data_IF_826188981117
#
_entry.id   IF_826188981117
#
_cell.length_a   1.000
_cell.length_b   1.000
_cell.length_c   1.000
_cell.angle_alpha   90.00
_cell.angle_beta   90.00
_cell.angle_gamma   90.00
#
_symmetry.space_group_name_H-M   'P 1'
#
loop_
_entity.id
_entity.type
_entity.pdbx_description
1 polymer ?
#
# COMPACT_ATOMS: atom_id res chain seq x y z
N UNK A 1 -0.65 10.53 6.65
CA UNK A 1 -1.33 9.20 6.05
C UNK A 1 -0.15 7.92 6.58
N UNK A 2 -0.44 7.28 7.62
CA UNK A 2 0.23 6.04 7.97
C UNK A 2 0.20 5.20 7.20
N UNK A 3 1.02 4.16 6.92
CA UNK A 3 1.31 3.43 6.01
C UNK A 3 1.87 2.10 6.43
N UNK A 4 1.36 0.90 6.48
CA UNK A 4 2.35 -0.15 7.29
C UNK A 4 2.20 -0.95 5.82
N UNK A 5 3.42 -2.05 6.32
CA UNK A 5 3.38 -2.63 5.44
C UNK A 5 3.91 -4.39 5.89
N UNK A 6 3.68 -5.56 5.18
CA UNK A 6 3.49 -7.05 6.13
C UNK A 6 4.40 -7.79 5.10
N UNK A 7 5.09 -8.94 5.85
CA UNK A 7 5.40 -9.60 4.95
C UNK A 7 6.46 -9.69 4.14
N UNK A 8 6.38 -9.94 3.16
CA UNK A 8 7.39 -9.71 1.66
C UNK A 8 7.54 -8.55 1.33
N UNK A 9 6.08 -7.57 1.20
CA UNK A 9 5.99 -6.18 0.95
C UNK A 9 6.84 -5.76 2.05
N UNK A 10 6.85 -5.92 3.51
CA UNK A 10 7.82 -5.05 4.26
C UNK A 10 9.18 -5.30 3.55
N UNK A 11 9.10 -6.35 3.55
CA UNK A 11 10.98 -6.77 3.11
C UNK A 11 11.65 -6.07 2.00
N UNK A 12 10.54 -5.97 0.90
CA UNK A 12 10.92 -5.20 0.00
C UNK A 12 10.85 -3.87 0.13
N UNK A 13 9.88 -3.27 0.59
CA UNK A 13 10.21 -1.64 1.36
C UNK A 13 10.74 -1.73 1.97
N UNK A 14 11.52 -2.10 2.73
CA UNK A 14 12.14 -1.82 3.82
C UNK A 14 12.21 -1.27 5.39
N UNK A 15 11.17 -0.95 5.44
CA UNK A 15 10.34 -0.42 6.56
C UNK A 15 8.81 -1.38 6.78
N UNK A 16 8.60 -1.19 8.08
CA UNK A 16 7.31 -1.89 8.49
C UNK A 16 6.58 -1.35 8.43
N UNK A 17 6.66 0.88 8.93
CA UNK A 17 5.53 1.36 8.39
C UNK A 17 6.27 2.93 8.41
N UNK A 18 5.41 3.90 8.02
CA UNK A 18 5.93 4.70 7.81
C UNK A 18 4.84 6.20 7.75
N UNK A 19 5.24 7.14 8.06
CA UNK A 19 4.15 7.81 7.82
C UNK A 19 4.43 9.19 6.38
N UNK A 20 3.31 8.92 5.98
CA UNK A 20 3.90 10.09 4.11
C UNK A 20 2.85 11.28 4.25
N UNK A 21 3.42 12.24 3.33
CA UNK A 21 2.22 13.34 3.05
C UNK A 21 1.98 13.22 1.58
N UNK A 22 1.15 12.52 1.28
CA UNK A 22 0.18 12.53 -0.08
C UNK A 22 -0.21 14.02 -0.91
N UNK A 23 0.74 13.87 -2.05
CA UNK A 23 0.39 14.90 -2.65
C UNK A 23 -1.34 15.29 -3.19
N UNK A 24 -2.22 16.14 -3.96
CA UNK A 24 -3.19 16.12 -3.94
C UNK A 24 -3.25 15.52 -5.61
N UNK A 25 -4.48 14.77 -5.32
CA UNK A 25 -4.64 13.77 -6.70
C UNK A 25 -4.48 12.71 -6.47
N UNK A 26 -3.92 11.90 -5.61
CA UNK A 26 -4.02 10.71 -4.83
C UNK A 26 -5.50 10.44 -4.06
N UNK A 27 -6.31 9.67 -5.07
CA UNK A 27 -7.57 9.60 -4.54
C UNK A 27 -8.36 8.16 -4.20
N UNK A 28 -7.67 6.89 -4.76
CA UNK A 28 -7.98 5.57 -4.21
C UNK A 28 -6.28 5.11 -3.70
N UNK A 29 -6.69 3.45 -3.49
CA UNK A 29 -5.43 2.55 -3.34
C UNK A 29 -4.83 2.36 -4.16
N UNK A 30 -5.31 2.36 -5.43
CA UNK A 30 -4.86 2.03 -6.75
C UNK A 30 -3.64 3.40 -7.25
N UNK A 31 -4.28 4.44 -6.92
CA UNK A 31 -3.07 6.05 -7.37
C UNK A 31 -2.23 5.99 -6.10
N UNK A 32 -2.51 5.36 -4.80
CA UNK A 32 -1.40 5.31 -3.63
C UNK A 32 -0.51 4.28 -3.90
N UNK A 33 -0.61 3.32 -4.59
CA UNK A 33 0.52 2.65 -5.07
C UNK A 33 1.09 2.73 -6.31
N UNK A 34 0.38 3.00 -7.14
CA UNK A 34 1.13 3.71 -8.27
C UNK A 34 2.18 4.64 -7.85
N UNK A 35 1.88 5.90 -6.86
CA UNK A 35 2.39 6.92 -6.30
C UNK A 35 3.80 6.33 -5.66
N UNK A 36 3.38 5.34 -4.99
CA UNK A 36 4.37 4.78 -3.99
C UNK A 36 5.70 4.00 -5.00
N UNK A 37 5.06 3.55 -6.24
CA UNK A 37 5.96 2.51 -6.90
C UNK A 37 6.79 3.75 -7.14
N UNK A 38 7.05 4.80 -7.30
CA UNK A 38 8.04 5.65 -7.93
C UNK A 38 8.82 6.58 -7.08
N UNK A 39 8.47 5.66 -5.56
CA UNK A 39 8.92 6.57 -4.50
C UNK A 39 10.88 5.80 -4.73
N UNK A 40 10.88 4.68 -5.16
CA UNK A 40 12.58 4.17 -5.25
C UNK A 40 12.09 2.81 -5.30
N UNK A 41 13.52 1.91 -5.62
CA UNK A 41 13.26 0.85 -6.16
C UNK A 41 13.03 -0.28 -5.26
N UNK A 42 12.87 -0.23 -3.97
CA UNK A 42 12.17 -1.14 -3.21
C UNK A 42 10.55 -1.14 -3.00
N UNK A 43 10.30 0.04 -3.13
CA UNK A 43 9.18 0.38 -3.61
C UNK A 43 8.57 -0.35 -4.96
N UNK A 44 9.28 0.00 -6.29
CA UNK A 44 8.94 -0.31 -7.54
C UNK A 44 8.65 -2.25 -7.35
N UNK A 45 9.96 -2.56 -6.42
CA UNK A 45 9.98 -4.36 -6.56
C UNK A 45 8.75 -5.04 -5.65
N UNK A 46 8.40 -3.95 -4.45
CA UNK A 46 7.55 -4.42 -3.60
C UNK A 46 5.75 -4.25 -4.40
N UNK A 47 5.82 -3.52 -5.26
CA UNK A 47 4.35 -3.28 -5.75
C UNK A 47 4.60 -3.42 -7.74
N UNK A 48 5.64 -4.29 -8.16
CA UNK A 48 5.77 -4.86 -9.21
C UNK A 48 4.61 -5.36 -9.69
N UNK A 49 4.04 -6.14 -9.74
CA UNK A 49 2.27 -7.09 -9.50
C UNK A 49 1.25 -5.94 -8.53
N UNK A 50 0.88 -4.80 -8.95
CA UNK A 50 -0.05 -4.49 -7.69
C UNK A 50 -1.42 -5.15 -7.67
N UNK A 51 -1.68 -6.64 -8.48
CA UNK A 51 -2.88 -7.20 -8.42
C UNK A 51 -2.93 -8.26 -7.66
N UNK A 52 -1.73 -8.46 -6.85
CA UNK A 52 -1.62 -9.60 -5.74
C UNK A 52 -1.66 -8.54 -4.69
N UNK A 53 -1.18 -7.01 -4.37
CA UNK A 53 -0.94 -6.42 -3.06
C UNK A 53 -3.00 -6.27 -2.68
N UNK A 54 -2.78 -6.85 -1.29
CA UNK A 54 -4.11 -6.72 -0.78
C UNK A 54 -3.63 -5.23 -0.04
N UNK A 55 -4.44 -4.46 0.10
CA UNK A 55 -4.69 -3.72 0.86
C UNK A 55 -5.68 -3.68 1.99
N UNK A 56 -5.51 -2.93 3.34
CA UNK A 56 -6.90 -2.59 4.34
C UNK A 56 -6.81 -0.97 4.55
N UNK A 57 -8.26 -0.61 4.60
CA UNK A 57 -7.68 0.82 5.22
C UNK A 57 -8.52 0.98 6.64
N UNK A 58 -7.87 1.34 8.17
CA UNK A 58 -8.72 0.85 8.99
C UNK A 58 -8.69 0.05 9.13
N UNK A 59 -7.99 -0.81 9.05
CA UNK A 59 -7.93 -2.61 9.34
C UNK A 59 -8.82 -3.34 8.61
N UNK A 60 -9.85 -3.02 7.50
CA UNK A 60 -11.34 -3.23 6.87
C UNK A 60 -10.38 -3.12 5.30
N UNK A 61 -10.89 -4.84 5.06
CA UNK A 61 -10.17 -4.99 3.51
C UNK A 61 -11.06 -3.90 2.93
N UNK A 62 -10.03 -3.76 1.60
CA UNK A 62 -10.45 -2.91 0.65
C UNK A 62 -10.23 -2.88 -1.23
N UNK A 63 -10.59 -2.76 -2.00
CA UNK A 63 -10.04 -2.89 -3.35
C UNK A 63 -9.27 -1.87 -3.90
N UNK A 64 -8.69 -1.87 -4.97
CA UNK A 64 -7.85 -0.75 -5.67
C UNK A 64 -8.78 0.39 -5.90
N UNK A 65 -10.25 0.32 -6.06
CA UNK A 65 -10.36 1.54 -6.58
C UNK A 65 -11.34 2.26 -5.25
N UNK A 66 -10.91 1.52 -4.21
CA UNK A 66 -11.55 2.16 -2.50
C UNK A 66 -10.34 3.71 -2.33
N UNK A 67 -11.83 4.86 -2.19
CA UNK A 67 -11.23 6.31 -1.74
C UNK A 67 -10.14 6.19 -0.38
N UNK A 68 -9.58 6.73 -0.45
CA UNK A 68 -8.73 7.07 1.19
C UNK A 68 -8.63 8.19 2.01
N UNK A 69 -9.52 8.94 1.58
CA UNK A 69 -9.88 10.29 2.31
C UNK A 69 -10.68 9.92 3.63
N UNK A 70 -9.59 10.14 4.37
CA UNK A 70 -10.70 9.92 5.91
C UNK A 70 -9.91 9.10 6.00
N UNK A 71 -9.18 8.17 5.64
CA UNK A 71 -8.28 6.79 6.63
C UNK A 71 -7.21 7.43 7.36
N UNK A 72 -7.09 6.61 8.48
CA UNK A 72 -5.82 6.55 9.36
C UNK A 72 -4.77 6.21 8.86
N UNK A 73 -5.16 4.76 8.56
CA UNK A 73 -3.99 4.11 8.10
C UNK A 73 -4.88 2.98 6.77
N UNK A 74 -3.25 3.06 6.24
CA UNK A 74 -3.06 1.72 5.41
C UNK A 74 -2.47 0.47 5.32
N UNK A 75 -2.99 -0.53 5.09
CA UNK A 75 -1.94 -1.54 5.34
C UNK A 75 -2.18 -1.94 3.92
N UNK A 76 -0.49 -2.71 3.46
CA UNK A 76 -0.14 -3.26 2.15
C UNK A 76 0.47 -4.94 2.60
N UNK A 77 -0.21 -5.89 1.96
CA UNK A 77 0.10 -7.03 2.54
C UNK A 77 0.00 -8.08 1.10
N UNK A 78 0.50 -9.23 1.05
CA UNK A 78 0.89 -10.17 -0.09
C UNK A 78 -0.62 -11.16 -0.21
N UNK A 79 -1.26 -11.75 -0.57
CA UNK A 79 -2.03 -12.55 -1.10
C UNK A 79 -1.91 -13.71 0.02
N UNK A 80 -3.11 -13.93 0.89
CA UNK A 80 -3.34 -14.81 2.07
C UNK A 80 -3.15 -16.28 1.01
N UNK A 81 -1.82 -16.99 0.67
CA UNK A 81 -2.56 -18.43 0.41
C UNK A 81 -2.38 -19.45 1.07
N UNK A 82 -3.43 -19.61 0.42
CA UNK A 82 -4.29 -21.01 1.01
C UNK A 82 -3.47 -21.54 2.16
N UNK A 83 -3.43 -20.90 1.93
CA UNK A 83 -3.08 -21.76 2.86
C UNK A 83 -4.01 -22.47 3.79
#
# INVERSE_FOLDING_TARGET
>A
MKLRYFAWVRERVGVAEEDVDLPSGIATVADLVAWLTKRGEGYAYAFENPKVIRAAIDKSHVRGDAPIKGAGEIAFFPPMTGG
#
